data_IF_921988126505
#
_entry.id   IF_921988126505
#
_cell.length_a   1.000
_cell.length_b   1.000
_cell.length_c   1.000
_cell.angle_alpha   90.00
_cell.angle_beta   90.00
_cell.angle_gamma   90.00
#
_symmetry.space_group_name_H-M   'P 1'
#
loop_
_entity.id
_entity.type
_entity.pdbx_description
1 polymer ?
#
# COMPACT_ATOMS: atom_id res chain seq x y z
N UNK A 1 -42.02 -14.67 -31.10
CA UNK A 1 -42.77 -13.41 -30.23
C UNK A 1 -41.16 -12.96 -30.13
N UNK A 2 -41.08 -12.07 -31.08
CA UNK A 2 -39.92 -11.49 -31.06
C UNK A 2 -39.46 -10.14 -29.78
N UNK A 3 -38.46 -10.90 -29.12
CA UNK A 3 -38.14 -9.64 -28.44
C UNK A 3 -37.27 -8.71 -29.04
N UNK A 4 -37.93 -7.17 -29.36
CA UNK A 4 -37.97 -6.22 -29.45
C UNK A 4 -37.68 -5.31 -28.92
N UNK A 5 -36.57 -5.81 -27.54
CA UNK A 5 -35.85 -4.82 -26.63
C UNK A 5 -35.00 -4.30 -26.40
N UNK A 6 -34.69 -2.86 -26.17
CA UNK A 6 -33.11 -3.03 -25.86
C UNK A 6 -32.15 -3.65 -25.65
N UNK A 7 -32.77 -4.63 -24.56
CA UNK A 7 -32.26 -6.10 -23.89
C UNK A 7 -32.14 -7.38 -24.44
N UNK A 8 -31.05 -7.82 -24.48
CA UNK A 8 -31.34 -9.31 -24.67
C UNK A 8 -31.09 -10.32 -23.79
N UNK A 9 -30.94 -11.34 -23.58
CA UNK A 9 -30.74 -12.66 -22.44
C UNK A 9 -31.64 -12.83 -21.59
N UNK A 10 -31.11 -13.50 -20.66
CA UNK A 10 -32.30 -14.31 -19.13
C UNK A 10 -31.64 -13.53 -18.34
N UNK A 11 -32.83 -14.17 -16.92
CA UNK A 11 -32.95 -13.10 -15.53
C UNK A 11 -31.62 -13.13 -15.21
N UNK A 12 -30.21 -14.33 -15.35
CA UNK A 12 -29.17 -14.17 -14.72
C UNK A 12 -28.22 -13.65 -15.50
N UNK A 13 -27.90 -12.60 -16.46
CA UNK A 13 -27.35 -12.48 -17.96
C UNK A 13 -27.87 -11.73 -19.05
N UNK A 14 -28.04 -10.62 -18.49
CA UNK A 14 -29.32 -9.22 -19.19
C UNK A 14 -27.66 -8.67 -20.04
N UNK A 15 -28.25 -8.64 -21.33
CA UNK A 15 -27.55 -7.66 -21.98
C UNK A 15 -27.77 -6.91 -22.85
N UNK A 16 -27.42 -5.74 -23.93
CA UNK A 16 -27.89 -4.82 -24.67
C UNK A 16 -27.74 -6.20 -25.86
N UNK A 17 -28.94 -5.36 -26.67
CA UNK A 17 -29.15 -6.11 -28.00
C UNK A 17 -28.03 -5.98 -28.98
N UNK A 18 -27.93 -4.25 -28.80
CA UNK A 18 -26.42 -4.17 -29.72
C UNK A 18 -26.02 -3.13 -28.80
N UNK A 19 -24.19 -3.08 -29.32
CA UNK A 19 -23.70 -2.02 -28.75
C UNK A 19 -24.12 -0.82 -29.01
N UNK A 20 -24.50 -0.23 -30.23
CA UNK A 20 -25.26 0.87 -30.19
C UNK A 20 -25.90 1.72 -29.51
N UNK A 21 -26.82 0.43 -29.23
CA UNK A 21 -28.31 1.11 -28.35
C UNK A 21 -27.64 1.33 -27.26
N UNK A 22 -26.41 0.40 -26.09
CA UNK A 22 -25.68 1.20 -25.31
C UNK A 22 -25.25 2.39 -25.54
N UNK A 23 -24.36 2.69 -26.32
CA UNK A 23 -23.87 3.94 -26.99
C UNK A 23 -25.10 5.25 -26.51
N UNK A 24 -25.84 5.34 -27.38
CA UNK A 24 -26.92 5.95 -27.47
C UNK A 24 -27.46 6.69 -26.09
N UNK A 25 -27.66 5.18 -25.18
CA UNK A 25 -28.55 5.57 -23.94
C UNK A 25 -27.06 6.11 -23.27
N UNK A 26 -25.60 5.95 -23.11
CA UNK A 26 -25.03 6.13 -23.13
C UNK A 26 -24.49 7.73 -22.89
N UNK A 27 -24.77 8.27 -24.43
CA UNK A 27 -24.57 9.44 -24.73
C UNK A 27 -25.78 11.06 -23.65
N UNK A 28 -26.88 10.38 -23.83
CA UNK A 28 -27.50 11.13 -23.03
C UNK A 28 -26.94 11.25 -21.47
N UNK A 29 -26.45 10.46 -21.14
CA UNK A 29 -26.06 10.45 -19.52
C UNK A 29 -24.41 11.71 -18.96
N UNK A 30 -24.91 12.43 -17.93
CA UNK A 30 -24.49 13.24 -17.47
C UNK A 30 -22.96 12.11 -16.89
N UNK A 31 -21.68 12.63 -16.13
CA UNK A 31 -20.85 12.02 -15.83
C UNK A 31 -20.94 11.67 -14.46
N UNK A 32 -22.00 12.32 -13.35
CA UNK A 32 -22.43 12.39 -12.32
C UNK A 32 -23.53 11.29 -12.38
N UNK A 33 -24.39 11.02 -13.09
CA UNK A 33 -24.83 10.12 -13.56
C UNK A 33 -24.64 8.59 -13.68
N UNK A 34 -23.62 8.52 -14.87
CA UNK A 34 -22.80 7.96 -14.62
C UNK A 34 -21.95 7.09 -13.60
N UNK A 35 -21.17 7.62 -13.03
CA UNK A 35 -20.24 7.80 -11.25
C UNK A 35 -21.63 6.92 -10.35
N UNK A 36 -22.87 7.62 -10.53
CA UNK A 36 -24.26 7.42 -9.36
C UNK A 36 -24.69 5.97 -9.79
N UNK A 37 -24.56 5.57 -10.57
CA UNK A 37 -24.93 4.08 -11.33
C UNK A 37 -23.83 3.12 -11.03
N UNK A 38 -22.89 3.60 -11.17
CA UNK A 38 -21.65 2.40 -10.71
C UNK A 38 -21.19 2.09 -9.53
N UNK A 39 -21.99 3.54 -8.76
CA UNK A 39 -21.94 3.28 -7.07
C UNK A 39 -23.40 2.22 -6.66
N UNK A 40 -24.17 2.40 -7.63
CA UNK A 40 -25.46 1.60 -7.39
C UNK A 40 -25.20 0.27 -7.47
N UNK A 41 -24.44 0.05 -8.97
CA UNK A 41 -24.28 -1.25 -9.07
C UNK A 41 -23.04 -1.89 -7.73
N UNK A 42 -22.39 -1.35 -7.35
CA UNK A 42 -21.11 -1.68 -6.57
C UNK A 42 -21.64 -2.23 -4.93
N UNK A 43 -22.86 -1.45 -4.86
CA UNK A 43 -23.82 -1.55 -3.53
C UNK A 43 -24.76 -2.96 -3.75
N UNK A 44 -24.98 -2.63 -5.19
CA UNK A 44 -26.28 -4.40 -5.12
C UNK A 44 -25.78 -5.02 -5.22
N UNK A 45 -24.56 -5.22 -6.33
CA UNK A 45 -23.50 -6.65 -5.72
C UNK A 45 -23.01 -6.93 -4.38
N UNK A 46 -22.26 -6.07 -3.20
CA UNK A 46 -22.23 -6.25 -2.19
C UNK A 46 -23.09 -6.46 -1.57
N UNK A 47 -24.33 -6.31 -1.73
CA UNK A 47 -25.49 -6.80 -0.72
C UNK A 47 -26.04 -8.07 -1.33
N UNK A 48 -25.72 -8.91 -2.50
CA UNK A 48 -25.95 -9.99 -2.63
C UNK A 48 -24.93 -10.77 -2.32
N UNK A 49 -23.91 -10.34 -1.87
CA UNK A 49 -22.76 -11.37 -0.99
C UNK A 49 -21.44 -11.66 -2.28
N UNK A 50 -21.58 -10.81 -3.26
CA UNK A 50 -20.70 -10.90 -4.43
C UNK A 50 -19.17 -11.07 -3.63
N UNK A 51 -18.14 -11.80 -4.29
CA UNK A 51 -17.08 -11.44 -4.15
C UNK A 51 -16.20 -9.88 -4.31
N UNK A 52 -15.07 -9.43 -3.34
CA UNK A 52 -15.34 -8.44 -3.54
C UNK A 52 -14.57 -7.70 -4.88
N UNK A 53 -14.44 -8.46 -5.66
CA UNK A 53 -13.36 -8.09 -7.05
C UNK A 53 -14.37 -7.36 -8.02
N UNK A 54 -15.63 -8.32 -8.13
CA UNK A 54 -16.52 -7.37 -8.87
C UNK A 54 -17.39 -6.71 -8.55
N UNK A 55 -17.45 -6.09 -7.41
CA UNK A 55 -17.54 -4.87 -6.87
C UNK A 55 -17.15 -3.67 -6.74
N UNK A 56 -15.41 -4.06 -6.80
CA UNK A 56 -14.55 -3.44 -7.14
C UNK A 56 -13.98 -2.78 -8.15
N UNK A 57 -14.09 -3.55 -9.19
CA UNK A 57 -14.19 -3.17 -10.54
C UNK A 57 -15.44 -2.32 -10.80
N UNK A 58 -16.44 -2.02 -9.94
CA UNK A 58 -17.43 -1.23 -10.27
C UNK A 58 -17.09 0.08 -9.78
N UNK A 59 -16.47 -0.06 -8.09
CA UNK A 59 -15.90 1.13 -7.63
C UNK A 59 -14.71 2.02 -8.50
N UNK A 60 -13.97 1.25 -9.48
CA UNK A 60 -13.05 1.67 -10.07
C UNK A 60 -13.79 3.22 -10.97
N UNK A 61 -14.51 2.75 -11.78
CA UNK A 61 -15.67 4.08 -12.57
C UNK A 61 -16.77 4.83 -11.35
N UNK A 62 -17.04 4.83 -10.26
CA UNK A 62 -17.67 5.41 -9.16
C UNK A 62 -16.49 6.63 -8.94
N UNK A 63 -17.67 7.84 -8.52
CA UNK A 63 -16.50 8.45 -7.99
C UNK A 63 -16.82 8.15 -6.08
N UNK A 64 -16.08 9.12 -5.50
CA UNK A 64 -15.97 8.43 -3.78
C UNK A 64 -17.23 8.22 -3.23
N UNK A 65 -17.02 7.52 -2.39
CA UNK A 65 -18.22 6.42 -1.88
C UNK A 65 -18.52 7.64 -0.26
N UNK A 66 -17.26 7.48 0.01
CA UNK A 66 -17.27 7.83 1.32
C UNK A 66 -17.89 6.99 2.49
N UNK A 67 -18.27 5.74 2.42
CA UNK A 67 -18.28 4.79 3.35
C UNK A 67 -17.21 3.48 4.24
N UNK A 68 -17.36 3.30 4.55
CA UNK A 68 -16.05 2.43 5.20
C UNK A 68 -15.91 0.70 4.08
N UNK A 69 -17.24 0.28 3.76
CA UNK A 69 -17.31 -0.79 3.11
C UNK A 69 -16.50 -0.08 1.56
N UNK A 70 -16.51 0.82 1.08
CA UNK A 70 -15.92 0.81 0.13
C UNK A 70 -14.62 0.59 0.11
N UNK A 71 -13.70 1.40 0.72
CA UNK A 71 -11.96 0.94 1.21
C UNK A 71 -11.78 -0.32 1.54
N UNK A 72 -12.52 -0.99 2.05
CA UNK A 72 -12.19 -2.76 2.21
C UNK A 72 -12.38 -3.11 1.48
N UNK A 73 -13.59 -3.22 0.44
CA UNK A 73 -13.70 -4.12 -0.43
C UNK A 73 -12.59 -3.66 -1.83
N UNK A 74 -12.23 -2.33 -2.01
CA UNK A 74 -10.82 -2.14 -2.81
C UNK A 74 -9.51 -2.78 -2.07
N UNK A 75 -9.50 -3.26 -0.75
CA UNK A 75 -8.06 -3.45 -0.29
C UNK A 75 -8.23 -5.04 -0.48
N UNK A 76 -9.71 -5.57 0.09
CA UNK A 76 -9.81 -7.20 -0.04
C UNK A 76 -9.68 -7.51 -1.77
N UNK A 77 -9.72 -6.38 -2.75
CA UNK A 77 -9.64 -7.00 -4.36
C UNK A 77 -8.02 -6.85 -4.93
N UNK A 78 -7.65 -6.05 -4.01
CA UNK A 78 -6.06 -4.91 -4.22
C UNK A 78 -5.58 -7.10 -3.40
N UNK A 79 -5.55 -7.40 -2.49
CA UNK A 79 -4.92 -8.41 -1.93
C UNK A 79 -4.88 -9.60 -2.40
N UNK A 80 -6.47 -9.79 -3.86
CA UNK A 80 -7.11 -10.94 -4.07
C UNK A 80 -5.85 -10.60 -5.47
N UNK A 81 -6.12 -9.51 -5.78
CA UNK A 81 -5.27 -9.48 -7.61
C UNK A 81 -3.57 -9.77 -6.95
N UNK A 82 -2.48 -9.14 -5.75
CA UNK A 82 -1.56 -9.53 -5.34
C UNK A 82 -1.13 -10.71 -5.40
N UNK A 83 -2.20 -11.45 -4.69
CA UNK A 83 -1.56 -13.21 -4.84
C UNK A 83 -1.77 -13.78 -6.09
N UNK A 84 -2.91 -13.46 -7.33
CA UNK A 84 -3.01 -13.75 -8.39
C UNK A 84 -2.13 -12.87 -9.25
N UNK A 85 -0.51 -12.64 -8.63
CA UNK A 85 0.37 -11.59 -9.32
C UNK A 85 -0.29 -10.68 -10.77
N UNK A 86 -1.51 -10.17 -10.70
CA UNK A 86 -1.94 -8.76 -11.37
C UNK A 86 -1.76 -7.70 -10.30
N UNK A 87 -0.68 -7.10 -11.04
CA UNK A 87 -0.23 -6.03 -10.47
C UNK A 87 -0.97 -4.78 -11.01
N UNK A 88 -1.25 -4.50 -12.09
CA UNK A 88 -2.07 -3.21 -12.64
C UNK A 88 -3.33 -3.67 -11.98
N UNK A 89 -4.33 -4.38 -11.90
CA UNK A 89 -5.52 -4.57 -11.20
C UNK A 89 -5.14 -4.15 -9.71
N UNK A 90 -4.47 -4.96 -9.01
CA UNK A 90 -4.06 -4.65 -7.55
C UNK A 90 -3.64 -3.10 -7.63
N UNK A 91 -2.82 -2.38 -8.58
CA UNK A 91 -2.47 -0.97 -8.44
C UNK A 91 -4.04 0.02 -8.57
N UNK A 92 -4.08 -0.52 -9.42
CA UNK A 92 -5.60 0.63 -9.40
C UNK A 92 -7.15 0.35 -8.82
N UNK A 93 -7.14 -0.81 -8.39
CA UNK A 93 -7.54 -0.79 -6.51
C UNK A 93 -7.28 0.10 -5.44
N UNK A 94 -5.95 -0.45 -5.48
CA UNK A 94 -5.23 0.50 -4.68
C UNK A 94 -5.06 2.16 -4.80
N UNK A 95 -5.06 2.46 -5.95
CA UNK A 95 -5.47 4.36 -5.62
C UNK A 95 -6.77 4.50 -5.53
N UNK A 96 -7.05 3.82 -6.66
CA UNK A 96 -8.91 4.13 -5.94
C UNK A 96 -9.36 3.98 -4.62
N UNK A 97 -8.76 2.72 -4.05
CA UNK A 97 -9.17 3.57 -2.45
C UNK A 97 -8.48 4.51 -1.35
N UNK A 98 -7.44 4.83 -2.03
CA UNK A 98 -6.57 6.42 -1.35
C UNK A 98 -7.51 7.81 -1.88
N UNK A 99 -8.83 7.50 -2.45
CA UNK A 99 -9.60 8.40 -2.85
C UNK A 99 -10.76 8.40 -1.50
N UNK A 100 -11.07 7.54 -1.13
CA UNK A 100 -12.08 7.28 -0.37
C UNK A 100 -10.87 7.61 1.62
N UNK A 101 -12.43 8.03 2.06
CA UNK A 101 -12.01 8.61 3.86
C UNK A 101 -11.05 7.22 4.32
N UNK A 102 -10.19 7.44 5.06
CA UNK A 102 -9.19 5.74 5.42
C UNK A 102 -8.51 6.62 6.79
N UNK A 103 -8.98 5.50 7.88
CA UNK A 103 -7.82 5.37 9.06
C UNK A 103 -6.74 5.92 8.72
N UNK A 104 -5.47 6.55 9.62
CA UNK A 104 -4.22 6.18 9.51
C UNK A 104 -3.69 5.08 8.63
N UNK A 105 -4.06 4.49 10.02
CA UNK A 105 -3.36 2.90 9.98
C UNK A 105 -3.17 2.38 8.25
N UNK A 106 -4.73 2.22 7.96
CA UNK A 106 -5.17 1.55 6.56
C UNK A 106 -4.44 2.53 5.59
N UNK A 107 -4.24 4.15 5.33
CA UNK A 107 -3.51 4.79 4.37
C UNK A 107 -2.45 4.26 4.12
N UNK A 108 -1.79 4.18 5.95
CA UNK A 108 -0.36 3.88 5.71
C UNK A 108 0.17 2.86 5.15
N UNK A 109 -0.67 1.50 5.58
CA UNK A 109 -0.58 0.50 4.60
C UNK A 109 -1.06 0.21 3.07
N UNK A 110 -1.90 0.86 3.02
CA UNK A 110 -2.63 1.03 0.94
C UNK A 110 -1.04 1.62 0.74
N UNK A 111 -0.84 3.05 1.00
CA UNK A 111 0.33 3.60 0.61
C UNK A 111 1.73 2.95 0.38
N UNK A 112 2.05 2.06 1.34
CA UNK A 112 3.25 1.22 1.27
C UNK A 112 3.37 0.04 0.44
N UNK A 113 1.83 -0.57 0.40
CA UNK A 113 1.45 -1.88 -0.86
C UNK A 113 1.47 -1.77 -1.99
N UNK A 114 0.96 0.03 -2.32
CA UNK A 114 0.85 0.52 -3.43
C UNK A 114 2.38 1.21 -4.21
N UNK A 115 2.83 1.86 -3.50
CA UNK A 115 4.47 2.62 -3.42
C UNK A 115 5.56 1.52 -3.55
N UNK A 116 5.52 0.14 -3.19
CA UNK A 116 6.52 -0.80 -3.67
C UNK A 116 6.52 -0.82 -5.19
N UNK A 117 5.18 -1.64 -5.58
CA UNK A 117 5.02 -1.85 -6.75
C UNK A 117 5.86 -0.79 -8.11
N UNK A 118 4.93 0.11 -7.86
CA UNK A 118 4.84 1.31 -8.40
C UNK A 118 6.61 1.89 -8.92
N UNK A 119 7.66 1.76 -7.95
CA UNK A 119 8.94 1.67 -8.40
C UNK A 119 9.31 0.91 -9.03
N UNK A 120 8.74 -0.27 -9.33
CA UNK A 120 10.32 -1.39 -9.80
C UNK A 120 9.20 -1.70 -10.81
N UNK A 121 8.08 -1.76 -11.22
CA UNK A 121 6.99 -2.27 -12.23
C UNK A 121 6.83 -0.73 -13.84
N UNK A 122 6.33 0.60 -12.88
CA UNK A 122 5.91 1.63 -13.89
C UNK A 122 6.92 2.33 -13.85
N UNK A 123 8.02 2.71 -12.78
CA UNK A 123 8.95 4.17 -13.29
C UNK A 123 8.08 4.79 -12.66
N UNK A 124 7.09 4.78 -11.45
CA UNK A 124 5.50 6.10 -11.41
C UNK A 124 6.28 7.30 -10.46
N UNK A 125 6.35 8.04 -11.38
CA UNK A 125 7.05 9.39 -10.46
C UNK A 125 6.33 9.59 -9.16
N UNK A 126 5.08 9.07 -8.95
CA UNK A 126 4.12 9.30 -7.59
C UNK A 126 5.10 8.03 -6.62
N UNK A 127 5.48 6.92 -6.97
CA UNK A 127 5.91 6.01 -5.95
C UNK A 127 6.58 6.49 -4.45
N UNK A 128 7.68 7.10 -4.89
CA UNK A 128 8.62 7.68 -3.66
C UNK A 128 7.63 8.95 -3.25
N UNK A 129 7.23 9.71 -3.67
CA UNK A 129 6.15 10.69 -2.81
C UNK A 129 5.33 9.67 -1.73
N UNK A 130 3.99 8.44 -2.30
CA UNK A 130 3.60 7.93 -1.80
C UNK A 130 3.98 7.11 -0.65
N UNK A 131 5.46 6.60 -0.48
CA UNK A 131 6.16 6.00 0.03
C UNK A 131 6.44 7.14 1.25
N UNK A 132 6.82 7.93 0.94
CA UNK A 132 7.36 9.49 1.94
C UNK A 132 6.04 9.46 2.83
N UNK A 133 5.24 9.93 2.02
CA UNK A 133 3.91 10.24 2.75
C UNK A 133 3.32 8.69 4.00
N UNK A 134 3.45 7.65 3.51
CA UNK A 134 3.58 6.14 3.89
C UNK A 134 4.24 6.37 5.69
N UNK A 135 5.80 6.51 5.49
CA UNK A 135 6.93 7.05 6.38
C UNK A 135 6.29 7.73 7.35
N UNK A 136 5.51 9.00 7.06
CA UNK A 136 4.89 10.12 7.96
C UNK A 136 3.54 9.86 8.77
N UNK A 137 2.69 8.68 8.10
CA UNK A 137 1.85 8.45 9.20
C UNK A 137 2.14 7.86 10.52
N UNK A 138 0.99 7.78 11.52
CA UNK A 138 1.52 6.82 12.56
C UNK A 138 1.04 5.70 12.21
N UNK A 139 1.89 4.88 12.54
CA UNK A 139 1.55 2.94 12.09
C UNK A 139 1.94 2.40 13.41
N UNK A 140 1.79 1.11 13.53
CA UNK A 140 2.62 -0.09 14.57
C UNK A 140 4.11 0.06 13.99
N UNK A 141 5.01 -0.24 14.86
CA UNK A 141 6.43 -0.01 14.19
C UNK A 141 6.79 -1.02 13.34
N UNK A 142 6.53 -1.85 13.55
CA UNK A 142 6.64 -3.05 12.28
C UNK A 142 6.16 -2.41 11.23
N UNK A 143 5.29 -2.12 11.06
CA UNK A 143 4.39 -1.36 9.60
C UNK A 143 5.37 -0.11 8.89
N UNK A 144 6.10 0.96 10.39
CA UNK A 144 6.27 2.12 9.77
C UNK A 144 7.86 1.26 9.52
N UNK A 145 8.88 0.03 10.02
CA UNK A 145 10.04 -0.38 9.39
C UNK A 145 9.52 -0.66 8.00
N UNK A 146 8.40 -1.09 7.70
CA UNK A 146 8.02 -1.94 6.49
C UNK A 146 8.08 -0.67 4.94
N UNK A 147 7.40 0.58 5.63
CA UNK A 147 7.39 1.87 4.43
C UNK A 147 8.97 1.90 4.73
N UNK A 148 9.51 2.10 5.70
CA UNK A 148 10.77 2.66 5.39
C UNK A 148 11.56 1.86 5.04
N UNK A 149 11.80 0.50 5.06
CA UNK A 149 12.44 -0.54 4.30
C UNK A 149 12.30 -0.37 2.44
N UNK A 150 11.03 0.04 2.09
CA UNK A 150 10.32 0.14 0.68
C UNK A 150 10.66 1.68 0.61
N UNK A 151 10.74 2.75 0.98
CA UNK A 151 11.32 4.31 0.91
C UNK A 151 12.63 3.75 0.72
N UNK A 152 13.30 3.20 1.55
CA UNK A 152 15.08 2.93 1.36
C UNK A 152 15.16 2.42 0.13
N UNK A 153 14.64 1.59 -0.24
CA UNK A 153 15.15 0.42 -1.22
C UNK A 153 14.78 1.60 -2.91
N UNK A 154 13.90 2.27 -2.89
CA UNK A 154 13.46 2.76 -3.72
C UNK A 154 14.36 4.13 -4.01
N UNK A 155 14.65 4.76 -2.77
CA UNK A 155 16.28 5.61 -3.17
C UNK A 155 17.37 5.18 -3.83
N UNK A 156 17.52 3.95 -3.20
CA UNK A 156 18.80 3.80 -3.85
C UNK A 156 19.21 3.35 -4.65
N UNK A 157 17.90 2.43 -5.67
CA UNK A 157 17.63 2.60 -7.14
C UNK A 157 18.19 3.79 -7.84
N UNK A 158 17.44 4.69 -7.27
CA UNK A 158 17.43 5.72 -8.05
C UNK A 158 19.11 6.77 -8.08
N UNK A 159 20.04 5.65 -6.87
CA UNK A 159 21.40 6.53 -6.47
C UNK A 159 21.50 8.02 -5.61
N UNK A 160 20.15 8.02 -4.97
CA UNK A 160 19.88 8.80 -3.84
C UNK A 160 20.55 7.99 -2.36
N UNK A 161 21.47 7.12 -2.60
CA UNK A 161 22.13 6.23 -1.68
C UNK A 161 22.36 6.73 -0.31
N UNK A 162 22.71 7.95 0.06
CA UNK A 162 22.56 8.44 1.26
C UNK A 162 21.30 8.54 1.94
N UNK A 163 20.27 9.41 0.89
CA UNK A 163 18.78 9.34 1.42
C UNK A 163 18.39 8.43 1.83
N UNK A 164 18.65 7.22 1.35
CA UNK A 164 17.93 5.95 1.43
C UNK A 164 18.64 5.36 2.81
N UNK A 165 20.00 5.85 2.91
CA UNK A 165 20.41 5.20 4.01
C UNK A 165 20.40 5.89 5.24
N UNK A 166 19.81 7.40 5.25
CA UNK A 166 19.11 7.62 6.25
C UNK A 166 18.04 7.30 6.77
N UNK A 167 17.09 6.89 5.87
CA UNK A 167 15.59 6.93 6.27
C UNK A 167 16.21 5.39 6.89
N UNK A 168 16.58 4.26 6.43
CA UNK A 168 16.78 3.26 6.79
C UNK A 168 17.18 3.03 8.85
N UNK A 169 18.55 4.40 8.49
CA UNK A 169 19.04 4.54 9.84
C UNK A 169 18.22 4.87 10.90
N UNK A 170 17.38 6.12 10.79
CA UNK A 170 15.94 6.61 11.45
C UNK A 170 15.00 5.56 11.73
N UNK A 171 14.84 4.62 10.89
CA UNK A 171 13.77 3.64 11.29
C UNK A 171 14.39 2.47 12.02
N UNK A 172 15.42 2.08 12.27
CA UNK A 172 16.23 1.52 13.15
C UNK A 172 16.15 1.81 14.34
N UNK A 173 16.80 3.03 14.61
CA UNK A 173 17.19 3.79 16.05
C UNK A 173 15.46 3.96 16.70
N UNK A 174 14.20 3.78 16.25
CA UNK A 174 13.07 3.80 17.03
C UNK A 174 12.77 2.74 17.80
N UNK A 175 13.68 1.56 17.89
CA UNK A 175 13.19 0.44 18.67
C UNK A 175 14.30 -0.29 18.46
N UNK A 176 15.75 -0.16 19.35
CA UNK A 176 17.14 -0.85 18.62
C UNK A 176 16.90 -2.19 18.97
N UNK A 177 16.02 -2.56 19.83
CA UNK A 177 16.04 -4.39 20.21
C UNK A 177 14.95 -5.06 19.43
N UNK A 178 14.32 -3.98 18.92
CA UNK A 178 12.77 -4.75 17.74
C UNK A 178 13.23 -5.52 16.91
N UNK A 179 12.52 -6.47 16.54
CA UNK A 179 13.03 -7.26 15.00
C UNK A 179 12.82 -6.32 13.72
N UNK A 180 11.89 -5.70 13.62
CA UNK A 180 11.83 -4.37 12.92
C UNK A 180 13.18 -3.63 12.38
N UNK A 181 13.42 -3.30 13.63
CA UNK A 181 14.76 -2.63 13.82
C UNK A 181 16.13 -3.58 12.93
N UNK A 182 15.77 -4.51 13.54
CA UNK A 182 16.88 -5.24 13.03
C UNK A 182 16.46 -5.88 11.74
N UNK A 183 15.78 -5.75 10.71
CA UNK A 183 15.43 -6.02 9.72
C UNK A 183 15.65 -4.91 8.96
N UNK A 184 15.71 -3.37 9.07
CA UNK A 184 15.64 -1.91 8.73
C UNK A 184 17.67 -2.06 8.67
N UNK A 185 18.22 -2.73 9.52
CA UNK A 185 19.71 -2.43 9.54
C UNK A 185 20.03 -3.94 8.59
N UNK A 186 19.77 -4.83 8.31
CA UNK A 186 19.72 -5.93 6.78
C UNK A 186 19.39 -5.08 6.05
N UNK A 187 18.19 -4.57 5.76
CA UNK A 187 18.33 -4.03 4.04
C UNK A 187 19.22 -2.82 4.33
N UNK A 188 19.34 -2.25 4.93
CA UNK A 188 20.31 -1.08 5.00
C UNK A 188 21.94 -1.53 4.48
N UNK A 189 22.20 -2.79 5.46
CA UNK A 189 23.76 -3.19 4.61
C UNK A 189 23.57 -3.70 3.03
N UNK A 190 22.73 -4.38 2.66
CA UNK A 190 22.40 -4.97 1.99
C UNK A 190 22.53 -3.68 0.46
N UNK A 191 21.71 -3.12 0.88
CA UNK A 191 21.79 -1.86 0.11
C UNK A 191 22.99 -1.14 -0.38
N UNK A 192 24.09 -0.78 0.93
CA UNK A 192 24.87 -0.09 1.01
C UNK A 192 26.50 -0.68 0.14
N UNK A 193 25.82 -2.32 -0.11
CA UNK A 193 27.23 -2.61 -0.48
C UNK A 193 27.76 -2.31 -1.47
N UNK A 194 27.79 -1.83 -2.39
CA UNK A 194 27.65 -1.41 -4.07
C UNK A 194 27.96 -0.05 -3.95
N UNK A 195 28.28 0.62 -2.68
CA UNK A 195 29.07 1.86 -2.43
C UNK A 195 29.92 1.91 -0.77
N UNK A 196 31.35 1.88 -1.53
CA UNK A 196 32.58 1.29 -0.75
C UNK A 196 32.71 2.46 0.80
N UNK A 197 32.04 3.91 -0.11
CA UNK A 197 32.31 5.21 1.29
C UNK A 197 31.01 5.04 2.17
N UNK A 198 29.59 4.79 2.02
CA UNK A 198 28.25 4.14 2.33
C UNK A 198 28.52 3.03 3.55
N UNK A 199 29.27 1.80 2.83
CA UNK A 199 29.83 0.33 3.71
C UNK A 199 30.10 0.28 4.76
N UNK A 200 31.59 1.72 4.52
CA UNK A 200 32.33 2.20 5.48
C UNK A 200 31.66 2.65 6.90
N UNK A 201 30.86 4.05 7.16
CA UNK A 201 30.23 4.80 7.29
C UNK A 201 29.08 3.87 8.14
N UNK A 202 28.62 2.66 7.56
CA UNK A 202 27.65 1.47 7.82
C UNK A 202 28.48 0.69 9.07
N UNK A 203 29.70 0.23 8.61
CA UNK A 203 30.32 -0.64 9.38
C UNK A 203 30.76 -0.02 10.93
N UNK A 204 31.30 1.29 10.68
CA UNK A 204 31.13 2.20 12.00
C UNK A 204 29.38 2.38 12.57
N UNK A 205 28.84 2.66 12.45
CA UNK A 205 27.70 3.09 12.59
C UNK A 205 26.95 1.60 13.67
N UNK A 206 26.92 0.85 12.61
CA UNK A 206 27.05 -1.25 13.82
C UNK A 206 27.37 -1.00 14.74
N UNK A 207 29.02 -0.95 14.65
CA UNK A 207 30.23 -1.06 15.33
C UNK A 207 29.76 -0.03 17.17
N UNK A 208 29.00 1.30 16.44
CA UNK A 208 28.93 2.22 17.46
C UNK A 208 27.31 1.54 18.47
N UNK A 209 26.35 1.07 17.27
CA UNK A 209 25.55 1.00 18.05
C UNK A 209 25.37 -0.67 19.39
N UNK A 210 26.71 -1.38 18.44
CA UNK A 210 26.74 -2.73 19.41
C UNK A 210 27.43 -2.21 20.41
N UNK A 211 28.35 -1.66 20.87
CA UNK A 211 28.90 -0.83 22.08
C UNK A 211 27.85 -0.05 22.85
N UNK A 212 26.53 0.43 22.07
CA UNK A 212 25.92 0.87 23.05
C UNK A 212 24.85 -0.13 23.50
N UNK A 213 24.82 -0.87 22.96
CA UNK A 213 24.11 -2.16 23.02
C UNK A 213 24.30 -2.96 24.48
N UNK A 214 26.06 -3.17 24.13
CA UNK A 214 26.51 -3.68 25.40
C UNK A 214 26.45 -2.73 26.54
N UNK A 215 26.61 -1.49 26.95
CA UNK A 215 26.65 -0.38 27.58
C UNK A 215 25.09 -0.19 28.40
N UNK A 216 23.84 -1.05 27.72
CA UNK A 216 22.80 -0.29 28.38
C UNK A 216 22.79 -2.02 28.47
N UNK A 217 22.92 -3.36 28.26
CA UNK A 217 22.91 -4.66 28.60
C UNK A 217 23.83 -4.63 30.33
N UNK A 218 25.04 -3.95 30.04
CA UNK A 218 25.57 -3.70 31.62
C UNK A 218 24.86 -3.28 31.77
N UNK A 219 24.44 -1.92 32.11
CA UNK A 219 23.48 -0.95 32.78
C UNK A 219 22.31 -1.70 33.62
N UNK A 220 21.75 -2.69 32.90
CA UNK A 220 20.50 -3.61 33.29
C UNK A 220 21.02 -4.50 34.26
N UNK A 221 22.25 -5.15 34.09
CA UNK A 221 22.09 -6.00 34.51
C UNK A 221 23.15 -5.70 36.19
N UNK A 222 23.55 -4.41 36.27
CA UNK A 222 24.06 -3.27 37.33
C UNK A 222 23.13 -3.33 38.36
N UNK A 223 22.00 -3.35 37.67
CA UNK A 223 20.68 -2.64 38.90
C UNK A 223 20.16 -3.88 39.36
N UNK A 224 20.28 -5.20 39.19
CA UNK A 224 20.12 -6.20 39.74
C UNK A 224 20.61 -6.64 40.89
N UNK A 225 22.14 -6.10 41.02
CA UNK A 225 22.70 -6.42 42.32
C UNK A 225 22.61 -5.53 43.64
N UNK A 226 21.55 -4.71 43.67
CA UNK A 226 21.33 -3.83 44.90
C UNK A 226 20.49 -3.90 45.63
N UNK A 227 19.29 -4.57 45.49
CA UNK A 227 18.29 -4.83 46.08
C UNK A 227 17.99 -6.25 46.87
N UNK A 228 19.00 -6.82 47.84
CA UNK A 228 18.25 -7.59 49.21
C UNK A 228 19.80 -7.55 49.85
N UNK A 229 19.61 -6.85 50.93
CA UNK A 229 20.50 -7.32 52.01
C UNK A 229 19.73 -6.42 53.32
#
# INVERSE_FOLDING_TARGET
MTHLGPLTGGPDAVRWAHPLLRDAVLAGWTDARRRLAHREAAEALLRRGDRAEPVARRLLHAGTVGAPWASRVLGDAATAALDDARLDDAAAFLRRALHEPLPDTLRHRLLTELGSPEYFFDAAADGIPRLVEAVRLPAPGHERVHAAIALGTALFGRGETGAGAQVLRTAAAEEPDSAPARAARVALVQLSDRDLELRREMYDWLGEEAEGARRRSARRGGRCCCGTR
#
